data_IF_637232820378
#
_entry.id   IF_637232820378
#
_cell.length_a   1.000
_cell.length_b   1.000
_cell.length_c   1.000
_cell.angle_alpha   90.00
_cell.angle_beta   90.00
_cell.angle_gamma   90.00
#
_symmetry.space_group_name_H-M   'P 1'
#
loop_
_entity.id
_entity.type
_entity.pdbx_description
1 polymer ?
#
# COMPACT_ATOMS: atom_id res chain seq x y z
N UNK A 1 -18.40 -5.37 -23.13
CA UNK A 1 -18.45 -4.09 -22.42
C UNK A 1 -17.03 -4.91 -21.59
N UNK A 2 -15.81 -3.95 -21.65
CA UNK A 2 -14.68 -4.71 -21.29
C UNK A 2 -14.68 -3.88 -20.44
N UNK A 3 -13.27 -4.60 -19.18
CA UNK A 3 -13.55 -4.60 -17.65
C UNK A 3 -12.77 -2.87 -18.01
N UNK A 4 -13.57 -1.98 -17.66
CA UNK A 4 -12.74 -0.66 -17.29
C UNK A 4 -11.38 -1.07 -16.54
N UNK A 5 -10.46 -0.97 -17.09
CA UNK A 5 -9.05 -1.22 -16.40
C UNK A 5 -8.79 0.62 -15.69
N UNK A 6 -8.87 0.93 -14.58
CA UNK A 6 -8.77 1.88 -14.23
C UNK A 6 -7.35 2.52 -13.89
N UNK A 7 -6.63 2.73 -15.73
CA UNK A 7 -5.16 3.79 -15.52
C UNK A 7 -5.35 4.89 -14.43
N UNK A 8 -4.59 4.60 -13.51
CA UNK A 8 -3.93 5.73 -12.33
C UNK A 8 -3.27 6.35 -13.33
N UNK A 9 -3.86 7.61 -14.14
CA UNK A 9 -2.28 8.20 -14.73
C UNK A 9 -1.89 8.91 -13.65
N UNK A 10 -2.55 9.51 -12.59
CA UNK A 10 -1.85 11.14 -11.43
C UNK A 10 -1.09 10.38 -10.82
N UNK A 11 0.01 11.10 -10.43
CA UNK A 11 0.70 10.88 -9.22
C UNK A 11 -0.19 10.28 -8.04
N UNK A 12 -0.02 9.47 -6.97
CA UNK A 12 -0.39 8.86 -5.95
C UNK A 12 -0.38 9.51 -5.33
N UNK A 13 -0.79 10.64 -4.27
CA UNK A 13 -0.79 10.39 -2.99
C UNK A 13 -0.67 9.93 -1.63
N UNK A 14 0.69 10.07 -1.06
CA UNK A 14 0.79 8.79 -0.06
C UNK A 14 -0.49 9.24 1.17
N UNK A 15 -1.02 10.19 1.85
CA UNK A 15 -1.62 10.91 2.54
C UNK A 15 -2.59 11.11 2.47
N UNK A 16 -3.43 11.17 0.89
CA UNK A 16 -4.72 10.97 0.82
C UNK A 16 -5.51 9.80 0.13
N UNK A 17 -4.51 8.65 -0.40
CA UNK A 17 -4.84 7.89 -1.49
C UNK A 17 -4.13 6.33 -0.75
N UNK A 18 -3.21 6.21 -0.28
CA UNK A 18 -2.59 5.43 0.46
C UNK A 18 -2.63 5.04 2.22
N UNK A 19 -2.50 5.90 2.98
CA UNK A 19 -2.51 6.26 4.65
C UNK A 19 -3.82 5.45 4.59
N UNK A 20 -5.18 6.18 4.05
CA UNK A 20 -6.73 5.72 3.96
C UNK A 20 -6.41 4.39 4.43
N UNK A 21 -5.99 3.67 3.28
CA UNK A 21 -6.17 2.23 2.97
C UNK A 21 -5.80 1.43 4.12
N UNK A 22 -4.41 2.16 4.55
CA UNK A 22 -4.14 1.30 5.76
C UNK A 22 -4.93 1.71 7.61
N UNK A 23 -5.48 2.82 7.61
CA UNK A 23 -6.52 2.88 8.78
C UNK A 23 -7.44 2.24 8.19
N UNK A 24 -8.10 1.76 6.77
CA UNK A 24 -9.10 1.17 7.15
C UNK A 24 -9.10 -0.62 7.74
N UNK A 25 -7.98 -0.93 6.74
CA UNK A 25 -7.75 -2.79 6.22
C UNK A 25 -6.20 -2.96 7.44
N UNK A 26 -5.48 -2.21 7.87
CA UNK A 26 -4.53 -2.83 8.31
C UNK A 26 -4.15 -2.39 10.18
N UNK A 27 -5.06 -1.27 10.50
CA UNK A 27 -4.61 -0.92 12.01
C UNK A 27 -5.32 -1.90 12.61
N UNK A 28 -5.91 -2.46 12.72
CA UNK A 28 -6.50 -3.97 13.67
C UNK A 28 -5.16 -4.39 14.25
N UNK A 29 -4.21 -5.00 13.31
CA UNK A 29 -3.09 -5.27 14.08
C UNK A 29 -2.08 -4.93 13.80
N UNK A 30 -1.76 -3.88 13.11
CA UNK A 30 -0.75 -3.11 12.75
C UNK A 30 -0.45 -1.61 13.40
N UNK A 31 -1.76 -1.46 14.40
CA UNK A 31 -1.48 -0.32 15.08
C UNK A 31 0.17 -0.21 16.48
N UNK A 32 0.44 -1.06 16.31
CA UNK A 32 2.08 -1.49 17.67
C UNK A 32 2.49 -2.70 17.21
N UNK A 33 2.00 -3.25 15.99
CA UNK A 33 3.11 -4.40 15.23
C UNK A 33 3.66 -3.84 14.21
N UNK A 34 5.19 -4.37 14.23
CA UNK A 34 5.68 -3.99 12.49
C UNK A 34 5.49 -4.16 11.45
N UNK A 35 5.20 -3.91 10.19
CA UNK A 35 5.55 -2.57 10.37
C UNK A 35 3.91 -1.26 10.84
N UNK A 36 4.72 -0.77 11.94
CA UNK A 36 3.20 0.72 12.06
C UNK A 36 2.28 1.13 11.13
N UNK A 37 1.04 0.85 11.29
CA UNK A 37 1.01 1.62 9.73
C UNK A 37 -0.26 2.54 10.44
N UNK A 38 -0.17 3.73 11.52
CA UNK A 38 -1.09 4.27 12.31
C UNK A 38 -0.89 5.46 11.54
N UNK A 39 -1.45 6.48 11.40
CA UNK A 39 -1.60 8.03 10.85
C UNK A 39 -0.22 8.58 11.07
N UNK A 40 0.70 9.42 10.27
CA UNK A 40 1.89 9.41 11.27
C UNK A 40 3.21 8.41 11.29
N UNK A 41 3.16 8.01 11.11
CA UNK A 41 4.02 6.65 11.55
C UNK A 41 3.95 5.60 10.18
N UNK A 42 3.02 5.21 9.37
CA UNK A 42 2.90 4.83 8.01
C UNK A 42 3.65 4.59 7.36
N UNK A 43 4.49 5.95 6.89
CA UNK A 43 5.61 6.11 6.20
C UNK A 43 6.35 5.43 6.34
N UNK A 44 6.69 6.84 7.34
CA UNK A 44 8.54 5.96 8.39
C UNK A 44 8.64 4.18 8.31
N UNK A 45 7.66 3.93 9.21
CA UNK A 45 7.50 2.65 9.30
C UNK A 45 7.88 1.72 8.20
N UNK A 46 7.52 2.30 6.53
CA UNK A 46 7.30 1.39 5.77
C UNK A 46 9.03 1.51 5.27
N UNK A 47 9.24 2.90 4.99
CA UNK A 47 10.57 3.35 4.54
C UNK A 47 11.77 2.52 5.07
N UNK A 48 11.57 2.73 6.42
CA UNK A 48 12.81 2.56 7.47
C UNK A 48 12.79 0.85 7.64
N UNK A 49 11.65 0.34 7.46
CA UNK A 49 11.47 -0.92 7.71
C UNK A 49 12.01 -1.59 6.46
N UNK A 50 12.51 -1.24 5.27
CA UNK A 50 12.64 -1.73 4.15
C UNK A 50 11.78 -2.76 3.86
N UNK A 51 10.58 -2.05 3.44
CA UNK A 51 9.31 -3.04 2.98
C UNK A 51 8.56 -2.55 1.75
N UNK A 52 9.43 -1.45 0.94
CA UNK A 52 9.33 -0.76 -0.33
C UNK A 52 10.77 -0.69 -1.25
N UNK A 53 10.17 -1.06 -2.75
CA UNK A 53 11.25 -1.65 -2.79
C UNK A 53 11.18 -0.79 -4.56
N UNK A 54 11.85 0.60 -4.93
CA UNK A 54 11.39 1.38 -6.47
C UNK A 54 11.62 1.03 -7.15
N UNK A 55 12.76 0.44 -7.23
CA UNK A 55 13.52 -0.14 -7.81
C UNK A 55 13.07 -1.15 -8.89
N UNK A 56 12.52 -2.27 -7.77
CA UNK A 56 11.66 -3.42 -8.67
C UNK A 56 10.08 -3.27 -7.96
N UNK A 57 8.69 -2.48 -8.16
CA UNK A 57 7.89 -1.87 -7.15
C UNK A 57 6.75 -3.53 -6.56
N UNK A 58 7.17 -4.55 -7.53
CA UNK A 58 6.10 -5.71 -7.30
C UNK A 58 6.87 -6.60 -5.99
N UNK A 59 8.26 -6.37 -6.08
CA UNK A 59 9.13 -7.08 -5.04
C UNK A 59 8.97 -6.48 -3.81
N UNK A 60 8.28 -5.23 -3.41
CA UNK A 60 8.32 -4.92 -2.11
C UNK A 60 7.67 -5.70 -1.45
N UNK A 61 8.02 -5.83 -0.45
CA UNK A 61 7.24 -6.74 0.58
C UNK A 61 6.15 -7.08 1.23
N UNK A 62 6.22 -5.26 0.92
CA UNK A 62 4.32 -4.58 0.95
C UNK A 62 3.23 -5.81 0.11
N UNK A 63 3.93 -4.89 -0.88
CA UNK A 63 2.89 -5.02 -2.13
C UNK A 63 3.15 -6.93 -2.38
N UNK A 64 4.29 -7.56 -2.31
CA UNK A 64 4.19 -9.45 -2.19
C UNK A 64 3.35 -9.75 -0.79
N UNK A 65 3.08 -9.10 -0.14
CA UNK A 65 2.57 -9.47 1.08
C UNK A 65 1.06 -9.43 0.86
N UNK A 66 0.31 -8.08 0.38
CA UNK A 66 -0.91 -7.46 0.12
C UNK A 66 -2.06 -8.36 -1.08
N UNK A 67 -0.77 -8.15 -2.37
CA UNK A 67 -0.94 -9.17 -3.68
C UNK A 67 -0.94 -10.57 -3.78
N UNK A 68 0.44 -11.09 -3.04
CA UNK A 68 0.70 -12.29 -3.55
C UNK A 68 0.04 -13.03 -2.46
N UNK A 69 0.61 -12.80 -1.44
CA UNK A 69 -0.06 -13.78 -0.03
C UNK A 69 -1.39 -13.15 0.87
N UNK A 70 -2.13 -12.40 -0.12
CA UNK A 70 -3.44 -12.07 0.50
C UNK A 70 -3.75 -11.70 1.78
N UNK A 71 -2.74 -10.88 2.43
CA UNK A 71 -3.32 -10.02 3.93
C UNK A 71 -3.32 -8.46 2.91
N UNK A 72 -4.28 -8.03 4.54
CA UNK A 72 -4.92 -8.97 5.43
C UNK A 72 -5.89 -9.95 5.12
N UNK A 73 -5.56 -10.98 5.11
CA UNK A 73 -6.99 -12.06 4.97
C UNK A 73 -8.37 -11.89 5.35
N UNK A 74 -9.80 -12.27 4.75
CA UNK A 74 -10.83 -12.08 5.16
C UNK A 74 -11.44 -11.01 4.86
N UNK A 75 -12.24 -10.64 5.49
CA UNK A 75 -12.98 -9.51 4.86
C UNK A 75 -12.51 -7.87 4.35
N UNK A 76 -11.18 -8.10 4.97
CA UNK A 76 -10.14 -6.76 4.45
C UNK A 76 -9.52 -7.04 3.81
N UNK A 77 -9.10 -7.74 2.97
CA UNK A 77 -8.32 -7.96 1.87
C UNK A 77 -8.58 -6.95 0.77
N UNK A 78 -7.63 -6.39 0.30
CA UNK A 78 -7.60 -5.32 -0.67
C UNK A 78 -8.24 -5.70 -1.99
N UNK A 79 -9.15 -4.70 -2.74
CA UNK A 79 -9.65 -4.54 -3.63
C UNK A 79 -8.34 -4.51 -4.74
N UNK A 80 -8.48 -4.67 -6.00
CA UNK A 80 -8.10 -4.38 -7.13
C UNK A 80 -7.23 -2.89 -7.30
N UNK A 81 -8.24 -2.30 -7.10
CA UNK A 81 -7.94 -0.55 -6.60
C UNK A 81 -6.78 -0.60 -6.20
N UNK A 82 -7.15 -0.73 -4.74
CA UNK A 82 -6.61 -0.58 -4.04
C UNK A 82 -4.85 -1.23 -4.06
N UNK A 83 -4.81 -2.38 -4.69
CA UNK A 83 -3.59 -3.02 -5.10
C UNK A 83 -2.96 -2.06 -6.12
N UNK A 84 -3.70 -1.39 -7.04
CA UNK A 84 -3.09 -0.99 -7.94
C UNK A 84 -2.63 0.48 -7.57
N UNK A 85 -3.77 1.00 -6.46
CA UNK A 85 -3.14 2.21 -6.27
C UNK A 85 -1.64 2.15 -5.17
N UNK A 86 -1.54 1.12 -4.15
CA UNK A 86 -0.12 0.96 -3.87
C UNK A 86 0.85 0.64 -4.93
N UNK A 87 0.55 0.37 -5.67
CA UNK A 87 1.80 -0.56 -6.65
C UNK A 87 1.94 0.72 -7.45
N UNK A 88 1.18 1.62 -7.92
CA UNK A 88 1.92 2.96 -8.55
C UNK A 88 2.03 4.04 -8.03
N UNK A 89 1.76 4.05 -6.53
CA UNK A 89 2.62 4.99 -5.50
C UNK A 89 4.20 4.51 -5.45
N UNK A 90 4.67 3.04 -5.23
CA UNK A 90 5.61 2.58 -5.30
C UNK A 90 6.15 2.91 -6.51
N UNK A 91 6.00 2.76 -7.63
CA UNK A 91 6.54 3.25 -8.98
C UNK A 91 6.80 4.77 -9.01
N UNK A 92 5.90 5.40 -8.29
CA UNK A 92 6.38 6.47 -8.18
C UNK A 92 7.40 7.58 -7.54
N UNK A 93 7.79 6.21 -6.97
CA UNK A 93 9.41 6.69 -6.22
C UNK A 93 8.71 6.53 -4.46
N UNK A 94 7.57 6.35 -4.34
CA UNK A 94 6.82 5.92 -3.15
C UNK A 94 6.98 7.03 -1.92
N UNK A 95 6.41 8.48 -2.69
CA UNK A 95 7.00 10.21 -1.80
C UNK A 95 6.36 10.00 -0.72
N UNK A 96 6.08 11.04 0.41
CA UNK A 96 5.36 11.69 1.32
C UNK A 96 5.01 12.45 0.78
N UNK A 97 3.73 13.03 0.25
CA UNK A 97 3.33 14.21 -0.17
C UNK A 97 1.24 13.80 -0.24
#
# INVERSE_FOLDING_TARGET
MDPIEVEITDPVSFSEQIEPIFQNKCIGCHASTSPVLTTGNAYNSLIDGNFINTTVPESSKLYEKVAIEGHPEGNNTLSATELALILKWIQDGAENN
#
